data_IF_603018950044
#
_entry.id   IF_603018950044
#
_cell.length_a   1.000
_cell.length_b   1.000
_cell.length_c   1.000
_cell.angle_alpha   90.00
_cell.angle_beta   90.00
_cell.angle_gamma   90.00
#
_symmetry.space_group_name_H-M   'P 1'
#
loop_
_entity.id
_entity.type
_entity.pdbx_description
1 polymer ?
#
# COMPACT_ATOMS: atom_id res chain seq x y z
N UNK A 1 15.49 2.79 5.85
CA UNK A 1 14.49 1.63 5.42
C UNK A 1 15.16 1.87 4.10
N UNK A 2 15.21 0.83 3.44
CA UNK A 2 15.07 0.62 1.85
C UNK A 2 13.43 0.12 1.09
N UNK A 3 14.08 0.33 -0.28
CA UNK A 3 12.86 0.11 -1.38
C UNK A 3 12.31 -1.13 -0.84
N UNK A 4 13.38 -2.43 -0.80
CA UNK A 4 13.17 -3.80 -0.44
C UNK A 4 11.99 -4.03 0.76
N UNK A 5 11.93 -2.97 1.85
CA UNK A 5 11.40 -2.86 3.18
C UNK A 5 9.96 -2.34 2.37
N UNK A 6 9.70 -1.73 1.88
CA UNK A 6 8.61 -1.11 0.81
C UNK A 6 7.71 -2.03 0.54
N UNK A 7 8.90 -3.23 -0.82
CA UNK A 7 8.70 -4.56 -0.87
C UNK A 7 7.77 -5.37 -0.47
N UNK A 8 7.84 -5.45 1.12
CA UNK A 8 7.62 -6.70 1.70
C UNK A 8 6.55 -5.73 2.14
N UNK A 9 6.74 -4.80 3.02
CA UNK A 9 5.25 -4.35 3.63
C UNK A 9 4.02 -3.95 2.57
N UNK A 10 4.08 -4.23 1.17
CA UNK A 10 3.12 -4.02 0.11
C UNK A 10 2.55 -5.63 0.19
N UNK A 11 3.63 -6.85 -0.27
CA UNK A 11 2.96 -8.13 0.55
C UNK A 11 2.49 -8.56 1.76
N UNK A 12 2.60 -8.01 2.51
CA UNK A 12 2.19 -8.47 3.82
C UNK A 12 0.54 -7.53 3.63
N UNK A 13 0.92 -6.55 2.97
CA UNK A 13 -0.55 -6.02 2.78
C UNK A 13 -1.91 -6.32 2.27
N UNK A 14 -1.18 -7.14 1.06
CA UNK A 14 -1.91 -7.82 -0.21
C UNK A 14 -2.34 -9.27 0.44
N UNK A 15 -1.43 -9.81 1.51
CA UNK A 15 -1.74 -11.11 2.32
C UNK A 15 -2.58 -10.51 3.20
N UNK A 16 -2.49 -9.30 3.93
CA UNK A 16 -3.55 -9.17 5.42
C UNK A 16 -5.02 -8.76 4.55
N UNK A 17 -5.29 -9.15 3.21
CA UNK A 17 -6.38 -8.14 2.68
C UNK A 17 -7.34 -9.42 1.68
N UNK A 18 -6.18 -10.41 1.28
CA UNK A 18 -6.42 -11.51 0.76
C UNK A 18 -7.69 -12.48 1.17
N UNK A 19 -7.65 -12.51 2.66
CA UNK A 19 -8.84 -13.66 3.56
C UNK A 19 -9.93 -12.51 3.17
N UNK A 20 -10.23 -11.02 2.84
CA UNK A 20 -11.22 -10.45 3.04
C UNK A 20 -12.23 -9.68 1.30
N UNK A 21 -11.02 -10.46 0.54
CA UNK A 21 -11.66 -10.35 -1.25
C UNK A 21 -13.09 -10.72 -1.31
N UNK A 22 -13.50 -11.54 -0.64
CA UNK A 22 -14.85 -12.05 -0.50
C UNK A 22 -15.69 -10.96 -0.29
N UNK A 23 -15.99 -10.19 0.57
CA UNK A 23 -15.99 -8.77 1.35
C UNK A 23 -16.54 -8.11 0.49
N UNK A 24 -16.25 -7.88 -0.82
CA UNK A 24 -17.04 -6.98 -2.06
C UNK A 24 -15.30 -6.45 -3.01
N UNK A 25 -16.27 -5.92 -3.91
CA UNK A 25 -15.64 -4.52 -4.39
C UNK A 25 -14.10 -3.94 -4.07
N UNK A 26 -14.93 -2.98 -3.10
CA UNK A 26 -13.80 -2.18 -2.10
C UNK A 26 -12.21 -2.79 -1.63
N UNK A 27 -12.87 -4.29 -1.00
CA UNK A 27 -11.50 -4.86 -0.68
C UNK A 27 -10.32 -5.22 -2.23
N UNK A 28 -11.39 -5.86 -3.06
CA UNK A 28 -10.65 -5.95 -4.02
C UNK A 28 -9.95 -4.96 -5.21
N UNK A 29 -10.47 -3.99 -5.00
CA UNK A 29 -9.86 -2.44 -5.57
C UNK A 29 -8.51 -2.13 -4.76
N UNK A 30 -8.79 -2.95 -3.09
CA UNK A 30 -7.48 -2.23 -2.12
C UNK A 30 -6.29 -3.22 -2.71
N UNK A 31 -6.60 -4.20 -3.10
CA UNK A 31 -5.16 -5.46 -3.65
C UNK A 31 -4.75 -4.92 -4.89
N UNK A 32 -5.72 -4.52 -5.86
CA UNK A 32 -5.48 -4.15 -7.10
C UNK A 32 -4.41 -3.07 -7.40
N UNK A 33 -4.83 -1.79 -6.14
CA UNK A 33 -3.83 -0.75 -5.84
C UNK A 33 -2.92 -1.52 -5.08
N UNK A 34 -2.64 -2.51 -4.38
CA UNK A 34 -1.73 -2.35 -3.67
C UNK A 34 -0.31 -3.68 -5.03
N UNK A 35 -1.27 -3.98 -5.76
CA UNK A 35 -0.61 -5.00 -6.91
C UNK A 35 0.36 -3.76 -7.63
N UNK A 36 -0.81 -2.91 -8.24
CA UNK A 36 -0.55 -1.59 -9.35
C UNK A 36 1.23 -0.67 -8.54
N UNK A 37 1.08 -0.86 -7.16
CA UNK A 37 2.23 -0.08 -5.79
C UNK A 37 3.64 -0.74 -6.67
N UNK A 38 3.44 -1.97 -6.15
CA UNK A 38 4.36 -3.27 -6.11
C UNK A 38 5.01 -3.11 -7.36
N UNK A 39 4.20 -3.19 -8.60
CA UNK A 39 5.05 -2.91 -10.17
C UNK A 39 5.49 -1.44 -9.88
N UNK A 40 5.13 -0.54 -9.44
CA UNK A 40 5.68 0.88 -9.86
C UNK A 40 6.61 1.08 -8.63
N UNK A 41 6.79 0.08 -7.79
CA UNK A 41 8.29 0.23 -7.01
C UNK A 41 9.60 -0.70 -7.53
N UNK A 42 8.94 -1.75 -8.06
CA UNK A 42 9.88 -2.47 -9.02
C UNK A 42 9.71 -1.86 -10.07
N UNK A 43 9.75 -1.50 -11.32
CA UNK A 43 9.97 -0.56 -12.32
C UNK A 43 10.79 0.88 -11.91
N UNK A 44 11.23 1.20 -10.27
CA UNK A 44 11.81 2.56 -10.07
C UNK A 44 10.89 3.32 -10.32
N UNK A 45 9.67 3.43 -10.69
CA UNK A 45 9.00 4.54 -10.56
C UNK A 45 8.25 5.27 -9.17
N UNK A 46 9.34 5.64 -8.39
CA UNK A 46 9.15 6.14 -7.01
C UNK A 46 8.25 7.29 -6.97
N UNK A 47 8.37 7.88 -7.77
CA UNK A 47 7.25 9.54 -8.13
C UNK A 47 5.45 8.93 -7.80
N UNK A 48 5.20 8.25 -8.80
CA UNK A 48 4.26 7.55 -8.97
C UNK A 48 3.46 6.57 -8.34
N UNK A 49 4.57 5.84 -7.59
CA UNK A 49 4.48 4.97 -6.49
C UNK A 49 3.99 5.98 -5.20
N UNK A 50 5.21 7.20 -4.99
CA UNK A 50 4.75 7.97 -3.87
C UNK A 50 3.10 8.48 -3.98
N UNK A 51 3.09 9.00 -5.04
CA UNK A 51 1.67 9.73 -5.21
C UNK A 51 0.69 8.70 -4.74
N UNK A 52 0.51 7.32 -5.52
CA UNK A 52 -0.58 6.34 -5.41
C UNK A 52 -0.52 6.08 -3.87
N UNK A 53 0.50 5.93 -2.97
CA UNK A 53 0.86 5.39 -1.69
C UNK A 53 0.02 6.84 -0.60
N UNK A 54 0.11 8.06 -1.16
CA UNK A 54 -0.45 9.12 -0.73
C UNK A 54 -1.98 9.18 -0.71
N UNK A 55 -2.24 8.55 -1.86
CA UNK A 55 -3.89 8.32 -2.23
C UNK A 55 -4.65 7.07 -1.64
N UNK A 56 -3.62 6.25 -1.23
CA UNK A 56 -4.22 5.11 -0.04
C UNK A 56 -4.21 5.16 1.07
N UNK A 57 -3.30 6.66 1.44
CA UNK A 57 -3.47 6.84 2.92
C UNK A 57 -4.29 7.74 2.82
N UNK A 58 -4.96 8.32 2.07
CA UNK A 58 -6.07 8.90 2.39
C UNK A 58 -7.42 8.29 2.60
N UNK A 59 -7.73 7.22 1.35
CA UNK A 59 -8.64 6.21 1.21
C UNK A 59 -9.01 5.83 2.47
N UNK A 60 -7.94 4.95 3.03
CA UNK A 60 -8.01 3.91 4.41
C UNK A 60 -8.06 5.04 5.33
N UNK A 61 -7.78 6.03 5.39
CA UNK A 61 -7.92 7.11 6.75
C UNK A 61 -8.82 7.21 7.60
N UNK A 62 -9.78 7.13 6.69
CA UNK A 62 -11.82 7.23 7.84
C UNK A 62 -11.90 5.19 8.36
N UNK A 63 -10.80 4.41 7.50
CA UNK A 63 -11.19 2.90 8.08
C UNK A 63 -10.02 2.59 9.11
N UNK A 64 -9.03 3.52 9.36
CA UNK A 64 -7.28 3.33 10.44
C UNK A 64 -8.12 2.53 11.74
N UNK A 65 -8.93 2.94 12.43
CA UNK A 65 -9.49 1.94 13.55
C UNK A 65 -10.01 0.56 13.40
N UNK A 66 -10.26 0.29 11.99
CA UNK A 66 -11.09 -1.12 11.64
C UNK A 66 -9.70 -1.58 11.14
N UNK A 67 -8.68 -1.06 10.38
CA UNK A 67 -7.99 -1.67 9.75
C UNK A 67 -6.18 -1.14 9.69
N UNK A 68 -5.83 -1.05 11.49
CA UNK A 68 -4.61 -0.30 11.44
C UNK A 68 -3.35 -1.05 11.32
N UNK A 69 -3.19 -2.19 10.87
CA UNK A 69 -1.92 -2.57 10.47
C UNK A 69 -2.08 -2.38 8.57
N UNK A 70 -3.18 -2.40 8.32
CA UNK A 70 -2.97 -2.22 6.37
C UNK A 70 -2.40 -0.49 6.10
N UNK A 71 -3.60 0.41 7.41
CA UNK A 71 -3.10 1.73 7.55
C UNK A 71 -1.88 2.10 7.82
N UNK A 72 -1.37 1.59 9.18
CA UNK A 72 -0.01 2.17 9.41
C UNK A 72 1.07 1.27 8.23
N UNK A 73 1.49 -0.25 7.38
CA UNK A 73 2.20 -0.40 6.64
C UNK A 73 1.78 0.79 5.26
N UNK A 74 0.73 1.33 4.64
CA UNK A 74 0.77 2.42 4.18
C UNK A 74 1.71 3.32 4.20
N UNK A 75 1.35 3.95 5.09
CA UNK A 75 2.34 5.25 6.33
C UNK A 75 3.51 5.07 5.68
N UNK A 76 4.63 3.50 6.29
CA UNK A 76 5.48 3.15 5.95
C UNK A 76 6.16 3.25 4.70
N UNK A 77 5.42 2.38 4.33
CA UNK A 77 5.04 2.69 2.50
C UNK A 77 5.64 3.90 2.03
N UNK A 78 4.84 4.74 2.15
CA UNK A 78 4.80 6.04 1.68
C UNK A 78 6.15 6.77 2.45
N UNK A 79 6.39 7.00 3.53
CA UNK A 79 7.74 7.48 3.97
C UNK A 79 8.72 6.91 3.32
N UNK A 80 8.97 5.77 3.18
CA UNK A 80 10.25 4.73 2.77
C UNK A 80 10.74 5.54 1.18
N UNK A 81 9.05 6.22 0.60
CA UNK A 81 9.03 6.20 -0.70
C UNK A 81 9.06 7.66 -1.06
N UNK A 82 9.34 8.86 -0.13
CA UNK A 82 9.35 9.35 0.24
C UNK A 82 11.05 9.72 0.07
N UNK A 83 11.77 8.95 0.65
CA UNK A 83 13.38 9.34 1.42
C UNK A 83 14.09 9.11 -0.22
N UNK A 84 13.54 8.21 -1.16
CA UNK A 84 13.83 7.97 -2.04
C UNK A 84 13.72 8.21 -3.23
N UNK A 85 12.46 9.48 -3.26
CA UNK A 85 12.04 10.50 -4.49
C UNK A 85 13.72 11.29 -4.78
#
# INVERSE_FOLDING_TARGET
MSIEDALKLVDDSKKFLEPYKIYGQMITEGIAQLEKLDKLILDKANEEAYKLSCSMCEQIAGYRNFVPQLADNLEKIREILKLNL
#
